data_IF_111970657232
#
_entry.id   IF_111970657232
#
_cell.length_a   1.000
_cell.length_b   1.000
_cell.length_c   1.000
_cell.angle_alpha   90.00
_cell.angle_beta   90.00
_cell.angle_gamma   90.00
#
_symmetry.space_group_name_H-M   'P 1'
#
loop_
_entity.id
_entity.type
_entity.pdbx_description
1 polymer ?
#
# COMPACT_ATOMS: atom_id res chain seq x y z
N UNK A 1 26.33 19.43 -7.21
CA UNK A 1 25.09 19.77 -7.21
C UNK A 1 24.19 18.57 -7.81
N UNK A 2 23.11 17.94 -6.74
CA UNK A 2 22.53 16.45 -7.00
C UNK A 2 21.09 17.14 -7.63
N UNK A 3 21.64 16.52 -8.68
CA UNK A 3 19.90 16.21 -9.45
C UNK A 3 18.99 15.57 -9.47
N UNK A 4 17.89 17.00 -8.68
CA UNK A 4 16.58 16.51 -8.18
C UNK A 4 16.41 15.50 -8.68
N UNK A 5 16.31 14.13 -8.42
CA UNK A 5 15.33 12.88 -9.48
C UNK A 5 14.01 13.43 -9.36
N UNK A 6 13.08 12.79 -10.81
CA UNK A 6 12.55 12.74 -10.70
C UNK A 6 11.32 12.84 -9.78
N UNK A 7 9.97 13.10 -9.78
CA UNK A 7 9.11 13.23 -8.62
C UNK A 7 8.82 11.51 -8.18
N UNK A 8 9.37 11.36 -6.90
CA UNK A 8 9.81 9.72 -7.02
C UNK A 8 8.50 8.89 -6.37
N UNK A 9 7.36 9.19 -6.92
CA UNK A 9 6.04 8.57 -6.97
C UNK A 9 6.47 7.79 -8.13
N UNK A 10 6.40 8.21 -9.29
CA UNK A 10 6.56 7.31 -10.77
C UNK A 10 7.67 6.43 -9.88
N UNK A 11 8.97 6.95 -9.41
CA UNK A 11 9.66 5.58 -9.44
C UNK A 11 9.36 4.98 -8.19
N UNK A 12 8.95 5.18 -7.30
CA UNK A 12 8.28 4.35 -6.61
C UNK A 12 6.87 3.40 -7.63
N UNK A 13 6.12 4.17 -7.78
CA UNK A 13 5.03 3.01 -8.76
C UNK A 13 5.86 1.99 -10.13
N UNK A 14 6.78 2.76 -10.26
CA UNK A 14 7.58 1.81 -11.37
C UNK A 14 8.55 0.88 -10.49
N UNK A 15 9.26 1.17 -9.35
CA UNK A 15 9.95 -0.03 -8.73
C UNK A 15 8.92 -1.25 -7.94
N UNK A 16 7.62 -0.62 -7.32
CA UNK A 16 6.66 -1.61 -6.62
C UNK A 16 5.77 -2.16 -7.67
N UNK A 17 5.70 -1.64 -8.83
CA UNK A 17 5.43 -3.04 -10.12
C UNK A 17 5.39 -4.08 -10.53
N UNK A 18 6.98 -3.35 -10.63
CA UNK A 18 7.73 -4.35 -11.69
C UNK A 18 8.03 -5.92 -10.79
N UNK A 19 7.29 -6.89 -11.06
CA UNK A 19 7.59 -8.40 -10.83
C UNK A 19 9.12 -9.12 -10.19
N UNK A 20 10.11 -7.93 -10.93
CA UNK A 20 11.16 -8.62 -10.84
C UNK A 20 11.96 -8.40 -9.37
N UNK A 21 10.79 -6.84 -8.74
CA UNK A 21 11.09 -5.91 -7.57
C UNK A 21 10.43 -6.57 -6.59
N UNK A 22 9.79 -7.75 -6.75
CA UNK A 22 8.44 -8.04 -5.39
C UNK A 22 9.16 -8.16 -4.09
N UNK A 23 10.51 -8.43 -4.08
CA UNK A 23 11.16 -8.33 -2.77
C UNK A 23 11.78 -6.62 -2.16
N UNK A 24 11.88 -5.45 -2.94
CA UNK A 24 11.75 -4.23 -2.37
C UNK A 24 9.73 -4.16 -1.95
N UNK A 25 9.49 -4.61 -2.41
CA UNK A 25 7.54 -4.16 -1.76
C UNK A 25 7.54 -5.69 -1.04
N UNK A 26 7.88 -6.84 -0.82
CA UNK A 26 7.86 -7.71 0.79
C UNK A 26 8.86 -6.87 2.41
N UNK A 27 9.51 -6.40 1.80
CA UNK A 27 10.60 -5.44 2.39
C UNK A 27 10.17 -4.53 3.12
N UNK A 28 9.61 -3.50 2.35
CA UNK A 28 8.63 -2.17 2.90
C UNK A 28 7.32 -2.86 3.58
N UNK A 29 6.52 -4.06 2.95
CA UNK A 29 4.98 -4.42 3.81
C UNK A 29 5.74 -5.53 4.72
N UNK A 30 7.09 -5.99 5.20
CA UNK A 30 7.29 -6.25 6.37
C UNK A 30 7.93 -5.26 7.53
N UNK A 31 8.14 -4.35 7.33
CA UNK A 31 8.65 -3.47 7.92
C UNK A 31 6.92 -2.47 8.17
N UNK A 32 6.19 -1.88 7.63
CA UNK A 32 5.00 -1.44 7.50
C UNK A 32 3.76 -2.38 8.76
N UNK A 33 3.90 -3.66 8.27
CA UNK A 33 3.20 -4.49 8.83
C UNK A 33 3.61 -5.21 10.52
N UNK A 34 4.93 -5.23 10.42
CA UNK A 34 5.65 -5.71 11.74
C UNK A 34 5.85 -7.07 11.78
N UNK A 35 5.94 -7.74 10.53
CA UNK A 35 5.73 -9.10 9.71
C UNK A 35 6.96 -9.52 8.97
N UNK A 36 7.92 -10.29 9.05
CA UNK A 36 8.91 -10.84 8.82
C UNK A 36 8.69 -11.80 7.97
N UNK A 37 7.64 -12.36 7.55
CA UNK A 37 7.25 -13.79 7.04
C UNK A 37 6.04 -13.29 5.66
N UNK A 38 5.73 -12.07 5.25
CA UNK A 38 4.89 -11.46 4.45
C UNK A 38 6.30 -12.14 3.20
N UNK A 39 4.88 -12.97 1.99
CA UNK A 39 5.97 -12.88 0.80
C UNK A 39 4.36 -12.97 -0.18
N UNK A 40 4.90 -12.21 -1.03
CA UNK A 40 3.86 -12.03 -2.09
C UNK A 40 4.01 -12.81 -3.43
N UNK A 41 2.56 -13.76 -3.46
CA UNK A 41 2.51 -14.12 -4.33
C UNK A 41 1.96 -13.86 -5.85
N UNK A 42 1.55 -13.15 -6.17
CA UNK A 42 0.72 -12.39 -7.10
C UNK A 42 0.53 -10.94 -7.03
N UNK A 43 0.89 -9.89 -7.96
CA UNK A 43 0.27 -8.63 -8.20
C UNK A 43 -1.24 -9.15 -9.23
N UNK A 44 -1.86 -8.79 -8.19
CA UNK A 44 -3.66 -8.73 -8.92
C UNK A 44 -3.52 -7.20 -9.99
N UNK A 45 -3.21 -7.29 -11.10
CA UNK A 45 -3.51 -5.52 -11.62
C UNK A 45 -4.74 -5.42 -11.69
N UNK A 46 -5.16 -4.53 -10.98
CA UNK A 46 -6.46 -3.89 -11.49
C UNK A 46 -6.30 -3.16 -13.12
N UNK A 47 -6.53 -4.20 -13.89
CA UNK A 47 -6.58 -2.91 -15.41
C UNK A 47 -8.15 -2.74 -14.82
N UNK A 48 -7.82 -1.32 -15.12
CA UNK A 48 -9.43 -0.32 -15.58
C UNK A 48 -9.30 -1.21 -16.84
N UNK A 49 -10.67 -1.86 -16.78
CA UNK A 49 -11.35 -2.46 -17.95
C UNK A 49 -11.77 -1.27 -18.82
N UNK A 50 -11.09 -1.02 -20.13
CA UNK A 50 -10.98 -0.22 -20.93
C UNK A 50 -12.76 0.07 -20.86
N UNK A 51 -13.64 -0.87 -21.20
CA UNK A 51 -15.05 -0.76 -21.38
C UNK A 51 -15.67 0.05 -20.26
N UNK A 52 -15.27 -0.03 -19.11
CA UNK A 52 -16.20 1.17 -18.12
C UNK A 52 -14.58 2.47 -17.98
N UNK A 53 -14.80 3.13 -19.56
CA UNK A 53 -14.52 4.63 -19.60
C UNK A 53 -15.39 5.26 -18.91
N UNK A 54 -16.54 5.04 -17.72
CA UNK A 54 -17.48 5.86 -17.21
C UNK A 54 -16.43 5.62 -15.66
N UNK A 55 -15.38 4.90 -14.98
CA UNK A 55 -15.62 4.57 -13.95
C UNK A 55 -14.08 5.50 -14.04
N UNK A 56 -14.25 6.71 -14.33
CA UNK A 56 -12.85 7.56 -13.64
C UNK A 56 -12.52 7.91 -12.66
N UNK A 57 -12.83 7.25 -10.99
CA UNK A 57 -12.21 7.48 -9.96
C UNK A 57 -12.14 6.10 -9.44
N UNK A 58 -11.23 4.84 -10.14
CA UNK A 58 -10.87 3.62 -9.16
C UNK A 58 -9.16 3.51 -10.02
N UNK A 59 -8.41 4.82 -9.74
CA UNK A 59 -6.89 4.40 -9.63
C UNK A 59 -6.37 3.66 -8.54
N UNK A 60 -6.44 2.51 -8.69
CA UNK A 60 -5.88 1.04 -8.01
C UNK A 60 -4.25 1.15 -8.89
N UNK A 61 -3.53 2.20 -7.66
CA UNK A 61 -2.07 1.83 -8.16
C UNK A 61 -1.50 0.17 -8.19
N UNK A 62 -1.80 -0.05 -7.08
CA UNK A 62 -1.31 -1.39 -7.20
C UNK A 62 -1.97 -2.54 -6.38
N UNK A 63 -2.50 -3.80 -6.28
CA UNK A 63 -3.38 -4.62 -5.85
C UNK A 63 -2.14 -6.12 -5.71
N UNK A 64 -1.86 -6.82 -4.32
CA UNK A 64 -1.04 -7.52 -4.13
C UNK A 64 -1.49 -8.49 -3.37
N UNK A 65 -1.44 -10.21 -3.42
CA UNK A 65 -2.16 -10.89 -2.88
C UNK A 65 -1.17 -11.85 -2.07
N UNK A 66 -0.84 -11.53 -0.42
CA UNK A 66 0.39 -12.71 -0.34
C UNK A 66 0.05 -13.68 0.48
N UNK A 67 1.03 -14.71 0.87
CA UNK A 67 0.90 -16.28 1.29
C UNK A 67 -0.16 -16.71 2.57
N UNK A 68 -0.95 -15.47 2.77
CA UNK A 68 -1.96 -15.47 3.72
C UNK A 68 -3.66 -15.23 3.17
N UNK A 69 -3.51 -15.15 1.91
CA UNK A 69 -4.69 -14.98 1.30
C UNK A 69 -4.96 -13.45 1.31
N UNK A 70 -4.37 -12.57 1.87
CA UNK A 70 -4.65 -11.17 2.35
C UNK A 70 -4.53 -10.31 0.93
N UNK A 71 -5.49 -9.37 0.38
CA UNK A 71 -5.10 -8.41 -0.30
C UNK A 71 -4.67 -7.18 0.24
N UNK A 72 -3.75 -6.88 -0.18
CA UNK A 72 -2.92 -5.79 -0.30
C UNK A 72 -3.01 -4.62 -1.12
N UNK A 73 -3.83 -3.27 -1.16
CA UNK A 73 -3.83 -2.63 -2.07
C UNK A 73 -2.96 -1.21 -1.91
N UNK A 74 -1.91 -0.81 -2.59
CA UNK A 74 -1.41 0.24 -1.94
C UNK A 74 -1.62 1.58 -3.19
N UNK A 75 -1.67 2.43 -2.66
CA UNK A 75 -1.92 3.65 -3.65
C UNK A 75 -0.77 4.89 -3.03
N UNK A 76 -0.65 5.29 -4.24
CA UNK A 76 0.73 6.29 -4.58
C UNK A 76 -0.36 7.62 -4.79
N UNK A 77 -0.79 8.66 -3.82
CA UNK A 77 -1.04 9.80 -4.29
C UNK A 77 -0.29 11.41 -4.06
N UNK A 78 -0.16 12.09 -4.80
CA UNK A 78 0.99 13.27 -5.01
C UNK A 78 -0.12 14.39 -4.86
N UNK A 79 -1.63 14.35 -5.22
CA UNK A 79 -2.42 15.50 -5.02
C UNK A 79 -3.59 15.25 -3.92
N UNK A 80 -3.64 16.27 -3.37
CA UNK A 80 -5.18 15.83 -2.77
C UNK A 80 -6.19 16.10 -3.33
N UNK A 81 -6.89 15.35 -3.32
CA UNK A 81 -8.20 15.00 -3.96
C UNK A 81 -9.64 15.70 -2.47
N UNK A 82 -10.40 16.00 -2.75
CA UNK A 82 -11.45 16.86 -1.60
C UNK A 82 -12.33 15.86 -0.97
N UNK A 83 -12.42 14.56 -1.75
CA UNK A 83 -13.44 13.05 -1.24
C UNK A 83 -12.26 11.96 -1.59
N UNK A 84 -10.93 12.42 -1.00
CA UNK A 84 -9.90 11.48 -0.96
C UNK A 84 -10.06 9.91 0.08
N UNK A 85 -11.13 10.43 1.44
CA UNK A 85 -11.70 8.89 2.34
C UNK A 85 -12.84 8.66 1.34
N UNK A 86 -13.76 9.04 0.95
CA UNK A 86 -14.57 8.39 0.04
C UNK A 86 -14.01 7.51 -1.20
N UNK A 87 -13.07 7.78 -1.69
CA UNK A 87 -12.89 7.45 -2.68
C UNK A 87 -11.97 6.33 -2.50
N UNK A 88 -11.49 6.36 -1.15
CA UNK A 88 -10.80 5.36 -0.50
C UNK A 88 -11.25 3.83 -0.37
N UNK A 89 -12.32 4.28 0.30
CA UNK A 89 -13.78 3.65 0.87
C UNK A 89 -14.41 3.00 0.24
N UNK A 90 -14.59 3.56 -1.01
CA UNK A 90 -15.04 2.86 -2.54
C UNK A 90 -14.38 2.08 -3.02
N UNK A 91 -13.05 2.09 -2.96
CA UNK A 91 -11.75 1.17 -3.42
C UNK A 91 -11.80 0.17 -2.99
N UNK A 92 -11.59 0.16 -1.76
CA UNK A 92 -11.78 -1.19 -0.65
C UNK A 92 -12.90 -1.96 -0.59
N UNK A 93 -13.90 -1.02 -0.56
CA UNK A 93 -15.39 -1.64 -0.58
C UNK A 93 -15.44 -2.63 -1.75
N UNK A 94 -14.96 -2.26 -3.36
CA UNK A 94 -14.92 -3.00 -4.81
C UNK A 94 -13.79 -4.06 -4.31
N UNK A 95 -12.39 -4.15 -4.29
CA UNK A 95 -12.07 -5.16 -3.85
C UNK A 95 -12.30 -6.18 -2.98
N UNK A 96 -13.03 -5.77 -2.19
CA UNK A 96 -14.04 -6.46 -0.87
C UNK A 96 -15.14 -6.95 -1.91
N UNK A 97 -15.81 -6.67 -3.10
CA UNK A 97 -17.31 -6.96 -3.70
C UNK A 97 -16.62 -7.90 -4.98
N UNK A 98 -16.04 -7.38 -5.68
CA UNK A 98 -15.84 -8.12 -6.96
C UNK A 98 -14.44 -9.36 -6.91
N UNK A 99 -13.56 -9.78 -5.75
CA UNK A 99 -13.36 -10.97 -5.21
C UNK A 99 -14.17 -12.24 -4.63
N UNK A 100 -15.78 -11.71 -4.46
CA UNK A 100 -16.79 -12.33 -4.27
C UNK A 100 -17.50 -13.09 -5.42
N UNK A 101 -17.29 -14.55 -6.03
CA UNK A 101 -17.89 -15.17 -7.01
C UNK A 101 -19.09 -15.41 -6.37
N UNK A 102 -20.58 -14.80 -6.64
CA UNK A 102 -21.42 -14.12 -6.79
C UNK A 102 -22.14 -15.76 -5.87
N UNK A 103 -21.78 -16.13 -5.07
CA UNK A 103 -22.40 -17.19 -4.02
C UNK A 103 -22.66 -17.14 -2.68
N UNK A 104 -23.44 -18.08 -1.82
CA UNK A 104 -23.76 -17.53 -0.71
C UNK A 104 -22.77 -17.74 0.60
N UNK A 105 -21.45 -18.26 0.08
CA UNK A 105 -20.46 -18.30 0.55
C UNK A 105 -19.75 -17.44 1.38
N UNK A 106 -20.36 -16.54 2.08
CA UNK A 106 -19.24 -15.56 3.48
C UNK A 106 -17.94 -15.84 3.82
N UNK A 107 -17.90 -17.23 4.27
CA UNK A 107 -16.25 -17.75 4.33
C UNK A 107 -15.34 -17.23 3.62
N UNK A 108 -15.56 -16.83 2.73
CA UNK A 108 -14.33 -16.72 1.61
C UNK A 108 -13.57 -15.57 1.94
N UNK A 109 -14.43 -14.58 2.15
CA UNK A 109 -14.08 -12.73 1.88
C UNK A 109 -12.96 -12.79 2.75
N UNK A 110 -12.23 -12.12 1.97
CA UNK A 110 -10.46 -11.97 1.85
C UNK A 110 -10.34 -10.56 2.78
N UNK A 111 -9.25 -10.72 3.68
CA UNK A 111 -8.94 -9.48 4.48
C UNK A 111 -8.14 -8.68 3.23
N UNK A 112 -8.92 -7.39 3.66
CA UNK A 112 -7.92 -6.18 2.57
C UNK A 112 -7.63 -5.52 3.43
N UNK A 113 -5.90 -5.00 3.26
CA UNK A 113 -5.54 -3.89 3.83
C UNK A 113 -5.06 -2.99 3.00
N UNK A 114 -5.53 -1.70 3.11
CA UNK A 114 -5.36 -0.63 2.46
C UNK A 114 -4.04 0.28 3.03
N UNK A 115 -2.92 0.74 2.26
CA UNK A 115 -1.50 1.24 2.42
C UNK A 115 -2.14 2.70 1.45
N UNK A 116 -2.06 3.93 1.55
CA UNK A 116 -2.10 5.29 1.13
C UNK A 116 -0.94 5.90 1.48
N UNK A 117 -0.03 5.70 0.38
CA UNK A 117 1.41 7.19 0.69
C UNK A 117 1.27 7.84 -0.25
N UNK A 118 0.74 9.24 0.94
CA UNK A 118 0.37 10.86 0.37
C UNK A 118 1.41 12.16 0.58
N UNK A 119 1.52 12.31 -0.14
CA UNK A 119 2.61 13.33 -0.58
C UNK A 119 1.66 14.33 -0.04
N UNK A 120 1.02 14.58 0.57
CA UNK A 120 0.18 15.69 1.03
C UNK A 120 -0.64 15.65 2.48
N UNK A 121 -0.67 16.86 2.92
CA UNK A 121 -1.55 16.52 4.07
C UNK A 121 -2.95 16.33 4.03
N UNK A 122 -3.35 15.20 4.41
CA UNK A 122 -4.83 14.96 4.54
C UNK A 122 -6.02 15.50 5.19
N UNK A 123 -5.40 15.48 6.72
CA UNK A 123 -6.27 16.29 7.66
C UNK A 123 -5.04 17.03 8.86
N UNK A 124 -5.90 17.34 10.03
CA UNK A 124 -4.74 17.73 11.40
C UNK A 124 -4.70 16.47 11.98
N UNK A 125 -3.61 16.29 12.73
CA UNK A 125 -2.60 15.23 13.40
C UNK A 125 -1.24 15.77 13.54
N UNK A 126 -0.35 15.37 14.33
CA UNK A 126 0.98 15.21 14.59
C UNK A 126 1.70 14.42 14.09
N UNK A 127 0.93 12.95 14.02
CA UNK A 127 1.72 11.54 13.53
C UNK A 127 1.88 11.73 11.64
N UNK A 128 3.06 10.83 11.37
CA UNK A 128 3.46 10.75 9.62
C UNK A 128 2.54 9.48 9.51
N UNK A 129 2.19 8.27 10.23
CA UNK A 129 1.44 7.27 9.75
C UNK A 129 -0.09 7.21 11.03
N UNK A 130 -0.72 6.92 10.15
CA UNK A 130 -2.32 6.51 11.20
C UNK A 130 -2.96 5.12 10.42
N UNK A 131 -3.19 4.53 11.83
CA UNK A 131 -3.84 3.29 11.53
C UNK A 131 -5.46 3.49 12.05
N UNK A 132 -5.67 2.94 10.99
CA UNK A 132 -6.91 2.80 11.05
C UNK A 132 -8.28 1.39 10.95
N UNK A 133 -8.75 0.93 11.74
CA UNK A 133 -9.63 -0.77 12.07
C UNK A 133 -10.67 -0.67 12.69
N UNK A 134 -11.43 -1.34 12.38
CA UNK A 134 -12.97 -1.41 12.69
C UNK A 134 -12.57 -2.34 13.96
N UNK A 135 -13.54 -1.79 15.21
CA UNK A 135 -13.27 -2.94 16.30
C UNK A 135 -14.83 -2.42 17.17
N UNK A 136 -15.25 -3.70 17.54
CA UNK A 136 -16.50 -3.67 18.22
C UNK A 136 -16.01 -2.89 19.98
N UNK A 137 -17.23 -2.53 20.23
CA UNK A 137 -16.64 -1.75 21.95
C UNK A 137 -17.87 -2.32 22.36
N UNK A 138 -18.12 -2.86 23.26
CA UNK A 138 -19.18 -3.11 24.00
C UNK A 138 -19.86 -1.17 25.04
N UNK A 139 -21.13 -1.23 24.54
CA UNK A 139 -21.50 -0.03 24.81
C UNK A 139 -21.50 0.51 26.30
N UNK A 140 -21.82 -0.49 27.44
CA UNK A 140 -21.82 -0.54 28.87
C UNK A 140 -20.04 -0.62 29.52
N UNK A 141 -19.17 -1.73 28.77
CA UNK A 141 -17.87 -1.96 29.69
C UNK A 141 -16.85 -1.46 28.95
N UNK A 142 -17.19 -1.05 27.54
CA UNK A 142 -15.95 -0.23 26.98
C UNK A 142 -15.18 -1.60 26.26
N UNK A 143 -15.43 -2.65 26.77
CA UNK A 143 -14.08 -3.70 26.09
C UNK A 143 -14.78 -4.34 24.79
N UNK A 144 -13.59 -4.58 24.39
CA UNK A 144 -13.49 -4.85 22.76
C UNK A 144 -14.18 -6.35 22.85
N UNK A 145 -14.95 -6.80 21.81
CA UNK A 145 -15.48 -8.02 20.82
C UNK A 145 -14.57 -8.67 20.56
N UNK A 146 -14.24 -10.03 20.84
CA UNK A 146 -13.23 -10.56 20.29
C UNK A 146 -14.17 -11.41 19.75
N UNK A 147 -13.91 -12.51 18.57
CA UNK A 147 -14.64 -13.02 17.87
C UNK A 147 -13.14 -13.99 17.29
N UNK A 148 -13.13 -15.48 18.09
CA UNK A 148 -12.52 -16.58 17.84
C UNK A 148 -12.76 -17.72 16.84
N UNK A 149 -11.82 -17.83 16.00
CA UNK A 149 -11.46 -18.56 14.57
C UNK A 149 -10.51 -20.11 15.17
N UNK A 150 -11.27 -21.45 14.37
CA UNK A 150 -10.19 -22.20 14.24
C UNK A 150 -9.31 -21.68 13.36
N UNK A 151 -8.19 -21.64 13.44
CA UNK A 151 -7.36 -21.83 12.13
C UNK A 151 -6.25 -22.49 12.34
N UNK A 152 -5.71 -23.16 11.37
CA UNK A 152 -4.66 -24.36 10.80
C UNK A 152 -3.46 -23.86 10.84
N UNK A 153 -2.48 -24.61 11.92
CA UNK A 153 -0.82 -24.74 11.56
C UNK A 153 -0.37 -24.35 10.82
N UNK A 154 0.36 -24.01 10.08
CA UNK A 154 0.88 -24.39 8.71
C UNK A 154 2.17 -25.54 9.13
N UNK A 155 2.56 -26.27 8.33
CA UNK A 155 3.63 -26.93 8.66
C UNK A 155 3.95 -27.63 9.21
N UNK A 156 2.62 -28.22 10.55
CA UNK A 156 2.57 -29.02 11.33
C UNK A 156 2.41 -30.59 10.34
N UNK A 157 3.21 -31.32 10.91
CA UNK A 157 3.51 -32.71 10.34
C UNK A 157 2.45 -33.75 10.42
N UNK A 158 1.24 -33.10 11.36
CA UNK A 158 -0.31 -33.78 11.46
C UNK A 158 -1.19 -32.24 11.46
N UNK A 159 -2.43 -32.13 11.08
CA UNK A 159 -3.52 -31.19 11.14
C UNK A 159 -3.24 -30.95 12.28
N UNK A 160 -2.61 -29.36 12.23
CA UNK A 160 -2.70 -28.41 14.39
C UNK A 160 -3.98 -27.34 13.95
N UNK A 161 -4.81 -26.91 14.95
CA UNK A 161 -5.45 -26.00 14.93
C UNK A 161 -5.27 -25.17 16.15
N UNK A 162 -5.45 -23.92 15.99
CA UNK A 162 -5.11 -22.98 17.24
C UNK A 162 -6.57 -22.27 17.06
N UNK A 163 -6.72 -21.11 17.84
CA UNK A 163 -7.78 -20.20 18.36
C UNK A 163 -7.22 -19.29 18.01
N UNK A 164 -7.42 -18.21 16.62
CA UNK A 164 -7.17 -17.36 16.39
C UNK A 164 -7.94 -16.22 16.67
N UNK A 165 -7.90 -14.64 16.54
CA UNK A 165 -8.53 -13.46 16.22
C UNK A 165 -9.06 -13.50 14.68
N UNK A 166 -10.53 -13.47 14.58
CA UNK A 166 -11.18 -13.59 13.95
C UNK A 166 -11.25 -12.06 13.02
N UNK A 167 -9.94 -11.77 11.56
CA UNK A 167 -9.98 -10.27 11.29
C UNK A 167 -10.15 -10.19 9.97
N UNK A 168 -11.79 -9.89 9.88
CA UNK A 168 -12.18 -9.76 8.46
C UNK A 168 -12.40 -8.19 7.99
N UNK A 169 -12.55 -6.99 8.93
CA UNK A 169 -12.12 -5.97 8.41
C UNK A 169 -10.91 -5.06 8.27
N UNK A 170 -11.52 -4.42 6.54
CA UNK A 170 -10.44 -3.85 6.49
C UNK A 170 -9.57 -3.48 7.41
N UNK A 171 -8.52 -2.66 7.09
CA UNK A 171 -7.03 -2.32 7.58
C UNK A 171 -6.15 -1.50 6.48
N UNK A 172 -6.27 0.17 7.50
CA UNK A 172 -6.04 1.44 6.48
C UNK A 172 -4.56 1.76 7.15
N UNK A 173 -3.77 1.92 6.37
CA UNK A 173 -2.56 2.91 6.98
C UNK A 173 -2.63 4.12 5.99
N UNK A 174 -2.46 5.29 6.91
CA UNK A 174 -2.62 6.56 5.97
C UNK A 174 -0.83 6.70 6.02
N UNK A 175 -0.05 6.94 4.97
CA UNK A 175 1.12 7.60 5.36
C UNK A 175 1.43 9.04 4.92
N UNK A 176 1.34 10.22 5.81
CA UNK A 176 1.79 11.29 4.67
C UNK A 176 3.38 11.71 5.29
N UNK A 177 4.40 11.13 4.20
CA UNK A 177 5.37 11.31 3.88
C UNK A 177 6.20 12.69 4.00
N UNK A 178 5.44 13.87 4.02
CA UNK A 178 5.60 15.29 4.16
C UNK A 178 5.65 15.41 5.27
N UNK A 179 5.05 14.65 6.32
CA UNK A 179 5.18 14.95 8.27
C UNK A 179 6.05 14.50 8.60
N UNK A 180 6.89 13.37 8.11
CA UNK A 180 7.99 12.61 8.18
C UNK A 180 9.29 13.78 8.58
N UNK A 181 9.80 13.58 10.28
CA UNK A 181 10.94 14.49 10.73
C UNK A 181 12.31 13.60 10.32
N UNK A 182 12.76 12.77 9.37
CA UNK A 182 13.80 12.21 9.59
C UNK A 182 14.25 11.79 10.58
N UNK A 183 13.09 11.06 10.95
CA UNK A 183 14.36 10.59 12.67
C UNK A 183 13.48 9.00 12.33
N UNK A 184 14.93 8.01 12.46
CA UNK A 184 14.60 6.89 12.21
C UNK A 184 14.74 6.14 14.04
N UNK A 185 13.11 5.49 13.97
CA UNK A 185 13.10 4.80 15.37
C UNK A 185 13.13 3.47 15.13
N UNK A 186 12.46 2.90 14.04
CA UNK A 186 12.05 1.73 13.90
C UNK A 186 12.04 1.07 12.32
N UNK A 187 12.02 0.27 11.81
CA UNK A 187 11.99 -0.46 10.41
C UNK A 187 11.41 0.30 9.34
N UNK A 188 10.16 0.96 9.58
CA UNK A 188 9.20 1.27 9.07
C UNK A 188 9.56 3.12 8.33
N UNK A 189 10.06 4.02 9.27
CA UNK A 189 10.94 4.76 9.32
C UNK A 189 12.06 5.17 8.41
N UNK A 190 12.63 3.98 8.11
CA UNK A 190 13.84 3.81 6.70
C UNK A 190 13.47 3.82 5.63
N UNK A 191 11.75 3.38 5.47
CA UNK A 191 11.54 2.88 4.04
C UNK A 191 10.67 4.56 4.34
N UNK A 192 9.79 5.41 4.94
CA UNK A 192 9.22 6.49 5.01
C UNK A 192 10.71 7.30 4.34
N UNK A 193 11.88 7.25 4.97
CA UNK A 193 13.11 8.26 4.75
C UNK A 193 13.26 8.46 3.31
N UNK A 194 13.40 6.59 3.33
CA UNK A 194 13.28 6.33 1.43
C UNK A 194 12.39 7.33 0.60
N UNK A 195 10.92 7.17 1.06
CA UNK A 195 10.10 7.93 0.32
C UNK A 195 10.14 9.52 0.30
N UNK A 196 10.52 9.83 1.31
CA UNK A 196 10.64 11.16 1.03
C UNK A 196 11.64 11.86 0.35
N UNK A 197 13.11 11.33 0.89
CA UNK A 197 14.63 11.77 0.62
C UNK A 197 14.68 10.88 -0.64
N UNK A 198 14.37 9.76 -1.46
CA UNK A 198 15.00 9.28 -2.28
C UNK A 198 16.86 8.65 -2.42
N UNK A 199 16.85 8.45 -1.13
CA UNK A 199 17.99 7.89 -0.71
C UNK A 199 17.59 6.96 0.34
N UNK A 200 18.44 6.20 0.63
CA UNK A 200 18.68 5.30 1.97
C UNK A 200 19.71 6.24 3.24
N UNK A 201 18.94 5.51 4.28
CA UNK A 201 19.31 6.60 5.25
C UNK A 201 20.82 6.10 5.45
N UNK A 202 21.68 6.28 5.98
CA UNK A 202 23.13 5.55 6.54
C UNK A 202 22.51 4.47 7.36
N UNK A 203 23.07 3.34 7.15
CA UNK A 203 23.18 2.10 8.64
C UNK A 203 21.80 1.99 8.62
N UNK A 204 20.84 1.56 7.67
CA UNK A 204 19.53 1.04 7.47
C UNK A 204 19.81 -0.88 7.36
N UNK A 205 18.72 -1.12 7.72
CA UNK A 205 18.84 -2.70 7.96
C UNK A 205 17.53 -3.05 7.95
N UNK A 206 16.39 -2.55 7.06
CA UNK A 206 15.20 -2.56 6.73
C UNK A 206 15.56 -4.04 5.55
N UNK A 207 14.60 -5.01 6.14
CA UNK A 207 14.56 -5.94 4.90
C UNK A 207 14.49 -5.97 3.35
N UNK A 208 15.87 -5.87 2.65
CA UNK A 208 15.88 -5.47 1.24
C UNK A 208 15.50 -3.88 0.69
N UNK A 209 16.12 -3.05 2.19
CA UNK A 209 15.92 -1.65 1.55
C UNK A 209 17.43 -1.40 0.81
N UNK A 210 18.37 -1.90 0.73
CA UNK A 210 19.55 -1.82 -0.02
C UNK A 210 19.31 -2.66 -1.69
N UNK A 211 18.44 -2.80 -2.07
CA UNK A 211 17.99 -3.43 -3.09
C UNK A 211 16.72 -2.41 -3.06
N UNK A 212 16.09 -1.85 -3.17
CA UNK A 212 15.37 -0.87 -3.03
C UNK A 212 16.22 0.35 -4.07
N UNK A 213 17.25 0.65 -2.98
CA UNK A 213 18.48 1.85 -3.64
C UNK A 213 18.99 1.43 -4.90
N UNK A 214 19.21 0.09 -4.93
CA UNK A 214 20.37 -0.20 -5.89
C UNK A 214 19.39 -0.05 -7.08
N UNK A 215 18.10 -0.47 -7.35
CA UNK A 215 17.14 -0.48 -8.05
C UNK A 215 16.71 1.25 -8.84
N UNK A 216 16.81 2.25 -7.16
CA UNK A 216 16.62 3.39 -7.77
C UNK A 216 17.41 4.07 -8.42
N UNK A 217 19.15 3.55 -8.31
CA UNK A 217 19.94 3.78 -8.81
C UNK A 217 20.21 3.68 -10.29
N UNK A 218 20.01 2.40 -10.72
CA UNK A 218 19.83 1.76 -12.10
C UNK A 218 18.52 2.70 -12.98
N UNK A 219 17.58 2.99 -12.06
CA UNK A 219 16.71 3.82 -13.01
C UNK A 219 16.55 4.78 -13.31
N UNK A 220 18.66 5.07 -13.01
CA UNK A 220 18.65 6.54 -13.56
C UNK A 220 18.70 6.61 -15.53
N UNK A 221 17.48 7.30 -15.73
CA UNK A 221 16.72 7.07 -16.71
C UNK A 221 17.47 7.67 -18.21
N UNK A 222 17.61 6.49 -18.69
CA UNK A 222 17.74 6.44 -20.33
C UNK A 222 16.78 7.75 -20.95
N UNK A 223 17.38 8.26 -21.78
CA UNK A 223 16.42 9.54 -22.35
C UNK A 223 14.99 9.37 -23.29
N UNK A 224 14.70 8.07 -23.17
CA UNK A 224 13.45 7.62 -23.83
C UNK A 224 12.68 7.51 -22.41
N UNK A 225 12.80 6.72 -21.25
CA UNK A 225 12.30 7.24 -20.10
C UNK A 225 11.96 8.39 -19.56
N UNK A 226 12.91 9.28 -19.65
CA UNK A 226 12.65 10.51 -19.20
C UNK A 226 11.43 11.85 -20.25
N UNK A 227 12.04 10.94 -21.77
CA UNK A 227 10.78 11.47 -22.20
C UNK A 227 9.32 11.50 -21.80
N UNK A 228 8.98 9.51 -21.67
CA UNK A 228 7.81 8.81 -21.17
C UNK A 228 7.49 9.79 -19.81
N UNK A 229 8.01 9.62 -19.16
CA UNK A 229 8.08 10.84 -17.95
C UNK A 229 7.72 12.17 -17.50
N UNK A 230 8.39 12.42 -19.12
CA UNK A 230 7.54 14.46 -19.28
C UNK A 230 6.31 14.38 -19.87
N UNK A 231 5.71 13.09 -20.66
CA UNK A 231 4.66 13.26 -21.52
C UNK A 231 3.40 13.12 -20.11
N UNK A 232 4.36 11.84 -18.83
CA UNK A 232 3.00 11.56 -17.83
C UNK A 232 2.87 12.81 -17.02
N UNK A 233 3.87 13.93 -16.98
CA UNK A 233 3.72 14.52 -16.01
C UNK A 233 2.49 15.76 -17.17
N UNK A 234 3.21 15.99 -18.12
CA UNK A 234 2.28 17.10 -19.05
C UNK A 234 0.76 16.26 -18.76
N UNK A 235 0.44 15.18 -18.90
CA UNK A 235 -1.16 14.67 -19.38
C UNK A 235 -1.41 14.62 -17.50
N UNK A 236 -0.55 14.64 -16.85
CA UNK A 236 -1.16 14.73 -15.59
C UNK A 236 -1.78 15.98 -14.67
N UNK A 237 -0.93 16.93 -15.30
CA UNK A 237 -1.36 18.89 -15.14
C UNK A 237 -2.25 19.06 -16.08
N UNK A 238 -2.50 18.42 -17.12
CA UNK A 238 -3.70 18.69 -18.27
C UNK A 238 -5.20 18.32 -17.58
N UNK A 239 -5.15 16.97 -17.15
CA UNK A 239 -6.28 16.39 -16.54
C UNK A 239 -6.53 17.26 -15.30
N UNK A 240 -5.81 17.36 -14.36
CA UNK A 240 -6.11 18.81 -13.22
C UNK A 240 -7.01 19.97 -13.91
N UNK A 241 -6.33 20.37 -14.95
CA UNK A 241 -6.97 21.64 -15.64
C UNK A 241 -8.18 21.88 -15.87
N UNK A 242 -8.75 20.49 -16.59
CA UNK A 242 -9.96 20.06 -16.76
C UNK A 242 -10.66 19.65 -16.29
N UNK A 243 -10.51 19.65 -14.41
CA UNK A 243 -10.96 19.64 -13.34
C UNK A 243 -11.74 20.84 -12.80
N UNK A 244 -10.97 21.83 -12.97
CA UNK A 244 -11.19 23.23 -12.30
C UNK A 244 -11.77 23.97 -13.74
#
# INVERSE_FOLDING_TARGET
MGKKLIRFDWAMKTLLRDKANFDVLEGFLCALLEDDNIQIINILESETNPEAQDDKFVRVDMLVLDSRGRKIYIEIQNTRETDYLESLLYSTSKIIVENQKLGRDFANVSKVISISILYFNLGIGQDYIYYGTTRFKGLNTGENLVIKQREEIPDALEPRFRMADKEIFPEYFLITVERYKNIITKRIDEWIYLFKNSEVAQGSSSKNIDRAEQKLAEMNMTEAERKRYQKYLVNFVRDRDVLN
#
